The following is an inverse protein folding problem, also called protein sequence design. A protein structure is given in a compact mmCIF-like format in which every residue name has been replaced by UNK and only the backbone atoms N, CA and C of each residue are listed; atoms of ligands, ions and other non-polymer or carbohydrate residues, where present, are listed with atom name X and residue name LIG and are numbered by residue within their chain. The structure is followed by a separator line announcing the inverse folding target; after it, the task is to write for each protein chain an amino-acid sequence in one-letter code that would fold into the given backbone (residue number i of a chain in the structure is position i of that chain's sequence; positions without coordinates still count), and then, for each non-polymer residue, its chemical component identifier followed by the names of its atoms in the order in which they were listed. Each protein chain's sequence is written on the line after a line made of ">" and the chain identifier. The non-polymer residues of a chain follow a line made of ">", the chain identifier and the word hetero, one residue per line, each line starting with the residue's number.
data_IF_970369680911
#
_entry.id   IF_970369680911
#
_cell.length_a   1.000
_cell.length_b   1.000
_cell.length_c   1.000
_cell.angle_alpha   90.00
_cell.angle_beta   90.00
_cell.angle_gamma   90.00
#
_symmetry.space_group_name_H-M   'P 1'
#
loop_
_entity.id
_entity.type
_entity.pdbx_description
1 polymer ?
#
# COMPACT_ATOMS: atom_id res chain seq x y z
N UNK A 1 22.08 -9.76 -17.43
CA UNK A 1 22.32 -8.86 -17.04
C UNK A 1 21.55 -8.45 -14.75
N UNK A 2 21.44 -8.00 -14.38
CA UNK A 2 21.34 -7.61 -13.27
C UNK A 2 20.48 -6.98 -13.00
N UNK A 3 19.24 -6.83 -12.96
CA UNK A 3 18.29 -5.88 -13.27
C UNK A 3 17.53 -5.17 -11.81
N UNK A 4 18.50 -5.16 -11.03
CA UNK A 4 18.24 -5.14 -9.18
C UNK A 4 18.82 -3.87 -8.76
N UNK A 5 18.72 -2.79 -8.11
CA UNK A 5 19.11 -2.14 -7.27
C UNK A 5 20.28 -2.75 -6.50
N UNK A 6 21.59 -2.23 -6.73
CA UNK A 6 22.57 -2.39 -5.59
C UNK A 6 22.50 -1.31 -4.51
N UNK A 7 22.92 -1.72 -2.82
CA UNK A 7 22.87 -0.91 -2.34
C UNK A 7 24.01 0.39 -2.70
N UNK A 8 24.12 1.70 -2.22
CA UNK A 8 25.01 2.57 -2.56
C UNK A 8 25.21 3.14 -4.59
N UNK A 9 24.12 2.34 -5.37
CA UNK A 9 23.88 2.87 -6.49
C UNK A 9 22.87 4.23 -6.58
N UNK A 10 23.65 4.54 -7.28
CA UNK A 10 22.81 5.90 -7.68
C UNK A 10 22.22 5.80 -9.06
N UNK A 11 20.95 6.30 -9.18
CA UNK A 11 19.46 6.32 -10.03
C UNK A 11 18.55 7.99 -10.40
N UNK A 12 18.96 7.64 -11.24
CA UNK A 12 18.05 9.76 -11.61
C UNK A 12 16.58 9.30 -11.82
N UNK A 13 15.48 9.25 -10.87
CA UNK A 13 14.38 9.46 -10.98
C UNK A 13 13.73 10.41 -11.89
N UNK A 14 12.29 10.30 -13.12
CA UNK A 14 11.80 11.54 -14.01
C UNK A 14 10.63 11.07 -13.68
N UNK A 15 9.98 12.23 -13.41
CA UNK A 15 8.29 12.47 -13.52
C UNK A 15 7.72 12.69 -14.60
N UNK A 16 7.28 12.63 -15.44
CA UNK A 16 6.73 13.23 -16.69
C UNK A 16 5.92 14.30 -16.52
N UNK A 17 5.86 15.20 -17.39
CA UNK A 17 4.96 16.33 -17.56
C UNK A 17 3.70 16.39 -17.03
N UNK A 18 2.95 15.21 -17.60
CA UNK A 18 1.32 15.24 -18.22
C UNK A 18 0.61 16.12 -17.23
N UNK A 19 0.33 16.14 -16.48
CA UNK A 19 -0.65 16.90 -15.48
C UNK A 19 -0.01 17.89 -13.91
N UNK A 20 1.10 18.05 -14.10
CA UNK A 20 1.48 18.94 -13.03
C UNK A 20 2.29 20.36 -13.12
N UNK A 21 2.45 19.92 -14.54
CA UNK A 21 3.06 21.80 -14.82
C UNK A 21 4.56 21.67 -14.57
N UNK A 22 5.08 20.85 -13.89
CA UNK A 22 6.51 20.69 -13.11
C UNK A 22 7.10 19.05 -13.39
N UNK A 23 8.25 19.42 -14.29
CA UNK A 23 9.25 18.04 -13.94
C UNK A 23 9.68 17.65 -13.06
N UNK A 24 9.34 16.92 -12.07
CA UNK A 24 10.31 16.19 -10.83
C UNK A 24 11.31 14.98 -11.07
N UNK A 25 12.67 16.19 -10.90
CA UNK A 25 13.85 15.03 -11.18
C UNK A 25 14.18 14.98 -9.78
N UNK A 26 14.80 13.54 -9.44
CA UNK A 26 15.31 13.35 -8.13
C UNK A 26 16.55 12.29 -8.21
N UNK A 27 17.45 12.14 -7.63
CA UNK A 27 18.62 11.80 -7.66
C UNK A 27 18.85 10.76 -6.83
N UNK A 28 18.81 9.43 -6.65
CA UNK A 28 18.40 8.33 -5.47
C UNK A 28 19.89 7.94 -5.59
N UNK A 29 19.95 7.76 -4.25
CA UNK A 29 20.90 6.87 -3.89
C UNK A 29 20.01 5.93 -2.73
N UNK A 30 20.50 4.65 -3.01
CA UNK A 30 19.89 3.41 -2.76
C UNK A 30 20.26 3.01 -1.16
N UNK A 31 19.85 3.18 -0.20
CA UNK A 31 20.53 3.07 0.85
C UNK A 31 20.72 1.56 1.48
N UNK A 32 19.41 0.98 1.19
CA UNK A 32 18.48 -0.37 1.91
C UNK A 32 17.76 -1.19 1.29
N UNK A 33 17.81 -2.30 0.88
CA UNK A 33 17.32 -3.22 0.32
C UNK A 33 16.01 -3.60 1.77
N UNK A 34 14.86 -3.80 1.13
CA UNK A 34 13.50 -3.95 1.88
C UNK A 34 13.35 -5.58 1.86
N UNK A 35 12.69 -5.66 0.54
CA UNK A 35 12.36 -6.61 -0.30
C UNK A 35 13.12 -7.20 -1.12
N UNK A 36 13.18 -8.49 -1.55
CA UNK A 36 13.30 -8.92 -3.28
C UNK A 36 12.42 -10.40 -3.44
N UNK A 37 12.29 -10.46 -4.86
CA UNK A 37 11.46 -11.64 -5.19
C UNK A 37 12.00 -11.78 -6.48
N UNK A 38 11.65 -12.92 -7.37
CA UNK A 38 11.75 -12.92 -9.12
C UNK A 38 11.22 -11.69 -9.38
N UNK A 39 10.46 -10.85 -9.44
CA UNK A 39 9.48 -10.09 -10.17
C UNK A 39 9.92 -8.86 -9.47
N UNK A 40 9.52 -8.68 -8.57
CA UNK A 40 10.26 -7.04 -7.64
C UNK A 40 11.03 -7.05 -6.40
N UNK A 41 11.14 -5.96 -6.67
CA UNK A 41 12.19 -5.57 -5.23
C UNK A 41 11.88 -4.21 -4.64
N UNK A 42 11.77 -3.94 -3.28
CA UNK A 42 11.80 -2.47 -2.38
C UNK A 42 12.72 -2.59 -2.10
N UNK A 43 12.79 -0.90 -2.02
CA UNK A 43 14.72 -0.03 -1.74
C UNK A 43 13.99 1.23 -0.76
N UNK A 44 14.53 1.46 0.34
CA UNK A 44 14.89 2.82 0.96
C UNK A 44 15.77 3.51 0.11
N UNK A 45 15.86 4.88 -0.21
CA UNK A 45 16.61 5.11 -1.25
C UNK A 45 16.49 7.24 -0.28
N UNK A 46 17.46 7.32 -0.73
CA UNK A 46 17.93 8.99 -0.35
C UNK A 46 17.86 9.74 -1.61
N UNK A 47 17.30 10.97 -1.41
CA UNK A 47 17.59 12.20 -2.58
C UNK A 47 19.43 12.91 -1.79
N UNK A 48 19.81 12.90 -3.22
CA UNK A 48 21.16 12.95 -2.66
C UNK A 48 21.06 14.41 -2.80
N UNK A 49 20.61 15.61 -3.16
CA UNK A 49 20.62 16.51 -2.73
C UNK A 49 19.76 17.30 -1.80
N UNK A 50 18.85 16.61 -1.23
CA UNK A 50 17.90 17.21 0.23
C UNK A 50 18.11 16.26 0.63
N UNK A 51 18.50 15.48 1.02
CA UNK A 51 18.96 14.39 1.97
C UNK A 51 17.00 13.66 2.31
N UNK A 52 16.06 13.84 1.22
CA UNK A 52 14.84 13.57 2.10
C UNK A 52 14.71 11.95 1.78
N UNK A 53 14.19 11.16 2.32
CA UNK A 53 14.16 9.53 2.19
C UNK A 53 12.50 9.11 1.24
N UNK A 54 12.99 8.07 0.74
CA UNK A 54 12.10 7.87 -0.36
C UNK A 54 11.79 6.25 0.03
N UNK A 55 10.71 5.84 -0.32
CA UNK A 55 10.69 3.88 -0.44
C UNK A 55 10.14 3.88 -2.44
N UNK A 56 11.55 3.37 -2.76
CA UNK A 56 11.42 2.84 -4.05
C UNK A 56 11.11 1.16 -4.36
N UNK A 57 9.67 1.10 -4.78
CA UNK A 57 9.17 -0.09 -5.34
C UNK A 57 9.40 -0.16 -6.87
N UNK A 58 10.13 -1.57 -6.97
CA UNK A 58 10.23 -1.43 -8.09
C UNK A 58 9.89 -3.23 -9.04
N UNK A 59 9.00 -3.38 -10.17
CA UNK A 59 8.52 -4.18 -10.74
C UNK A 59 8.96 -4.77 -12.00
N UNK A 60 9.81 -6.10 -12.43
CA UNK A 60 10.46 -6.34 -13.39
C UNK A 60 9.45 -6.80 -14.50
N UNK A 61 8.77 -5.95 -15.57
CA UNK A 61 7.56 -6.11 -15.95
C UNK A 61 8.03 -7.06 -17.27
N UNK A 62 7.18 -7.85 -18.03
CA UNK A 62 6.69 -8.23 -19.33
C UNK A 62 5.30 -7.41 -19.46
N UNK A 63 5.54 -7.12 -20.92
CA UNK A 63 4.72 -6.27 -21.60
C UNK A 63 3.31 -6.10 -21.00
N UNK A 64 2.70 -7.23 -20.30
CA UNK A 64 1.43 -6.87 -19.95
C UNK A 64 1.40 -6.38 -18.13
N UNK A 65 2.22 -6.59 -17.94
CA UNK A 65 2.44 -6.26 -16.47
C UNK A 65 2.74 -4.90 -16.46
N UNK A 66 3.14 -4.22 -17.48
CA UNK A 66 3.10 -2.35 -17.45
C UNK A 66 2.09 -2.22 -17.35
N UNK A 67 1.05 -2.34 -18.06
CA UNK A 67 -0.15 -1.28 -18.57
C UNK A 67 -1.08 -1.35 -16.88
N UNK A 68 -0.79 -2.61 -15.78
CA UNK A 68 -1.12 -2.27 -14.52
C UNK A 68 -0.43 -1.49 -13.74
N UNK A 69 1.11 -1.64 -13.79
CA UNK A 69 1.82 -0.70 -13.28
C UNK A 69 1.76 0.99 -13.35
N UNK A 70 1.51 1.16 -14.24
CA UNK A 70 1.08 2.46 -15.13
C UNK A 70 -0.39 3.34 -14.62
N UNK A 71 -1.10 1.99 -14.32
CA UNK A 71 -2.64 2.61 -13.86
C UNK A 71 -2.34 3.11 -12.48
N UNK A 72 -1.79 2.04 -11.66
CA UNK A 72 -1.93 2.66 -9.71
C UNK A 72 -0.43 3.87 -10.27
N UNK A 73 0.41 4.07 -10.84
CA UNK A 73 1.22 5.40 -10.27
C UNK A 73 0.00 6.61 -11.18
N UNK A 74 -0.57 6.25 -11.77
CA UNK A 74 -1.78 7.53 -12.14
C UNK A 74 -2.66 8.14 -11.29
N UNK A 75 -3.31 6.67 -9.81
CA UNK A 75 -3.83 7.24 -8.73
C UNK A 75 -3.35 8.14 -7.72
N UNK A 76 -3.56 9.51 -7.99
CA UNK A 76 -2.86 10.55 -6.90
C UNK A 76 -3.60 10.66 -6.04
N UNK A 77 -3.59 9.70 -4.70
CA UNK A 77 -4.75 9.93 -3.48
C UNK A 77 -3.88 11.22 -2.79
N UNK A 78 -4.18 12.33 -2.74
CA UNK A 78 -4.01 13.34 -1.32
C UNK A 78 -4.69 13.48 -0.20
N UNK A 79 -4.42 12.59 1.08
CA UNK A 79 -4.56 12.33 2.22
C UNK A 79 -3.35 11.76 3.36
N UNK A 80 -3.65 12.66 4.51
CA UNK A 80 -2.36 12.57 5.59
C UNK A 80 -2.76 11.29 5.79
N UNK A 81 -3.77 10.54 5.68
CA UNK A 81 -4.28 9.01 6.55
C UNK A 81 -3.70 7.74 5.44
N UNK A 82 -2.62 8.46 3.61
CA UNK A 82 -2.51 7.81 2.81
C UNK A 82 -1.32 7.38 2.61
N UNK A 83 -0.55 6.63 1.97
CA UNK A 83 0.88 6.67 1.74
C UNK A 83 0.97 7.45 0.30
N UNK A 84 1.74 8.75 0.14
CA UNK A 84 1.82 9.03 -0.93
C UNK A 84 2.84 8.87 -2.25
N UNK A 85 2.25 8.49 -3.15
CA UNK A 85 2.64 8.07 -4.83
C UNK A 85 3.33 8.81 -5.30
N UNK A 86 4.44 9.51 -5.49
CA UNK A 86 5.04 10.98 -6.38
C UNK A 86 4.92 10.25 -7.94
N UNK A 87 4.44 8.97 -8.08
CA UNK A 87 4.56 8.13 -9.35
C UNK A 87 5.25 7.44 -9.70
N UNK A 88 5.04 6.63 -11.50
CA UNK A 88 6.17 6.09 -11.78
C UNK A 88 6.76 6.16 -12.97
N UNK A 89 7.77 5.43 -12.79
CA UNK A 89 8.93 5.86 -14.46
C UNK A 89 9.06 4.33 -14.90
N UNK A 90 8.62 4.37 -15.66
CA UNK A 90 9.46 2.93 -17.00
C UNK A 90 10.75 3.57 -17.48
N UNK A 91 11.80 2.13 -16.90
CA UNK A 91 12.66 1.78 -17.01
C UNK A 91 12.90 0.87 -18.31
N UNK A 92 12.82 1.33 -19.41
CA UNK A 92 13.31 0.27 -20.87
C UNK A 92 13.70 -0.17 -21.20
N UNK A 93 15.19 0.21 -20.66
CA UNK A 93 16.42 -0.75 -20.66
C UNK A 93 16.64 -1.57 -19.84
N UNK A 94 16.13 -1.63 -18.59
CA UNK A 94 16.53 -2.91 -17.81
C UNK A 94 15.08 -3.65 -17.66
N UNK A 95 13.92 -3.01 -18.68
CA UNK A 95 12.96 -3.61 -18.53
C UNK A 95 12.23 -4.12 -16.97
N UNK A 96 12.03 -2.83 -16.14
CA UNK A 96 11.43 -2.29 -15.07
C UNK A 96 10.48 -1.05 -14.96
N UNK A 97 9.48 -1.17 -13.96
CA UNK A 97 9.12 -0.10 -13.72
C UNK A 97 9.32 0.37 -11.98
N UNK A 98 9.74 1.45 -12.36
CA UNK A 98 10.49 2.41 -10.79
C UNK A 98 9.02 3.01 -10.56
N UNK A 99 8.54 2.85 -9.24
CA UNK A 99 7.21 3.53 -8.45
C UNK A 99 8.16 4.66 -7.31
N UNK A 100 8.18 5.87 -7.17
CA UNK A 100 8.52 6.46 -5.84
C UNK A 100 7.35 6.75 -4.91
N UNK A 101 7.73 6.25 -3.94
CA UNK A 101 6.70 6.00 -2.62
C UNK A 101 7.31 6.77 -1.66
N UNK A 102 6.22 7.97 -0.45
CA UNK A 102 6.65 8.21 0.38
C UNK A 102 7.41 7.46 1.48
N UNK A 103 8.65 7.65 2.49
CA UNK A 103 8.97 7.18 3.31
C UNK A 103 7.88 7.38 4.38
N UNK A 104 7.79 6.50 5.03
CA UNK A 104 7.55 6.59 6.75
C UNK A 104 8.35 5.70 7.51
N UNK A 105 9.00 6.41 8.51
CA UNK A 105 9.83 5.65 9.64
C UNK A 105 9.01 5.08 10.58
N UNK A 106 7.88 4.18 10.39
CA UNK A 106 6.97 3.50 11.33
C UNK A 106 6.93 1.87 10.92
N UNK A 107 6.25 1.09 11.96
CA UNK A 107 6.43 0.00 11.90
C UNK A 107 4.57 -0.10 11.62
N UNK A 108 4.32 -1.21 10.56
CA UNK A 108 2.86 -1.77 10.51
C UNK A 108 2.40 -2.15 11.52
N UNK A 109 0.69 -2.12 11.59
CA UNK A 109 0.21 -2.33 12.98
C UNK A 109 0.10 -3.81 13.47
N UNK A 110 0.46 -4.79 12.68
CA UNK A 110 1.05 -6.05 13.21
C UNK A 110 2.88 -6.09 13.31
N UNK A 111 3.41 -5.53 13.45
CA UNK A 111 4.79 -5.16 13.81
C UNK A 111 4.58 -4.50 14.95
N UNK A 112 3.78 -3.35 14.83
CA UNK A 112 3.60 -2.44 16.18
C UNK A 112 3.16 -3.45 17.51
N UNK A 113 2.20 -4.00 17.18
CA UNK A 113 1.84 -4.30 18.18
C UNK A 113 2.15 -5.98 18.86
N UNK A 114 2.76 -6.82 17.84
CA UNK A 114 4.33 -7.68 18.40
C UNK A 114 5.42 -7.44 19.25
N UNK A 115 5.88 -6.12 18.60
CA UNK A 115 7.32 -5.21 19.02
C UNK A 115 6.44 -4.69 20.24
N UNK A 116 7.02 -3.02 19.89
CA UNK A 116 6.95 -1.75 20.54
C UNK A 116 5.00 -1.74 21.70
N UNK A 117 4.45 -2.22 21.21
CA UNK A 117 3.06 -2.26 21.51
C UNK A 117 2.49 -0.73 21.45
N UNK A 118 0.98 -0.25 21.78
CA UNK A 118 0.53 0.86 21.80
C UNK A 118 1.18 1.84 23.13
N UNK A 119 1.45 2.95 22.78
CA UNK A 119 1.67 4.03 23.50
C UNK A 119 1.13 3.91 25.18
N UNK A 120 1.26 4.32 26.35
CA UNK A 120 -0.11 4.14 27.57
C UNK A 120 0.67 3.17 28.22
N UNK A 121 0.70 3.60 29.76
CA UNK A 121 0.69 2.72 30.68
C UNK A 121 -0.86 2.01 31.30
N UNK A 122 -1.57 2.78 31.21
CA UNK A 122 -2.89 2.05 31.81
C UNK A 122 -3.74 1.77 30.54
N UNK A 123 -4.67 0.95 30.68
CA UNK A 123 -5.60 0.51 29.74
C UNK A 123 -6.69 1.36 29.03
N UNK A 124 -7.12 2.34 29.93
CA UNK A 124 -7.57 3.54 29.08
C UNK A 124 -6.66 4.89 28.33
N UNK A 125 -5.40 4.95 28.60
CA UNK A 125 -4.46 5.25 27.60
C UNK A 125 -4.25 4.81 26.50
N UNK A 126 -4.18 3.59 26.73
CA UNK A 126 -4.22 2.28 25.37
C UNK A 126 -5.13 2.47 24.71
N UNK A 127 -6.62 2.59 24.99
CA UNK A 127 -7.72 2.74 24.48
C UNK A 127 -8.34 4.12 23.58
N UNK A 128 -7.46 5.30 23.98
CA UNK A 128 -7.70 6.52 23.45
C UNK A 128 -6.22 6.53 22.04
N UNK A 129 -5.35 5.38 22.12
CA UNK A 129 -4.39 5.35 21.42
C UNK A 129 -5.46 4.65 20.25
N UNK A 130 -5.75 4.02 20.47
CA UNK A 130 -6.66 3.09 19.42
C UNK A 130 -7.73 3.18 19.02
N UNK A 131 -8.07 4.09 19.76
CA UNK A 131 -9.06 5.11 18.93
C UNK A 131 -8.83 6.11 18.08
N UNK A 132 -7.53 6.71 18.23
CA UNK A 132 -6.82 7.74 17.53
C UNK A 132 -6.53 7.33 15.99
N UNK A 133 -5.78 5.77 16.17
CA UNK A 133 -5.47 4.64 15.29
C UNK A 133 -6.72 4.40 13.84
N UNK A 134 -7.84 4.12 14.91
CA UNK A 134 -8.96 3.24 13.86
C UNK A 134 -9.49 4.48 13.47
N UNK A 135 -9.64 5.95 14.27
CA UNK A 135 -10.13 6.88 13.43
C UNK A 135 -9.52 7.69 12.03
N UNK A 136 -8.00 7.31 12.31
CA UNK A 136 -7.48 8.17 11.05
C UNK A 136 -7.49 6.71 10.36
N UNK A 137 -7.66 5.71 10.52
CA UNK A 137 -7.77 4.44 9.48
C UNK A 137 -8.87 4.69 8.49
N UNK A 138 -9.75 4.39 8.90
CA UNK A 138 -11.84 5.04 8.57
C UNK A 138 -11.18 6.39 8.09
N UNK A 139 -11.22 7.33 8.39
CA UNK A 139 -10.72 8.96 7.82
C UNK A 139 -9.74 8.73 6.18
N UNK A 140 -8.56 7.65 6.65
CA UNK A 140 -8.06 7.07 5.15
C UNK A 140 -8.92 6.09 4.08
N UNK A 141 -9.53 5.37 4.61
CA UNK A 141 -10.53 4.46 3.98
C UNK A 141 -11.77 5.78 3.21
N UNK A 142 -12.43 5.91 3.97
CA UNK A 142 -13.40 7.44 2.78
C UNK A 142 -12.60 8.35 2.78
N UNK A 143 -11.71 8.38 2.86
CA UNK A 143 -10.82 9.35 1.62
C UNK A 143 -11.01 8.68 0.30
N UNK A 144 -10.53 7.70 -0.10
CA UNK A 144 -9.78 6.93 -1.61
C UNK A 144 -11.29 6.11 -1.99
N UNK A 145 -12.75 5.99 -1.02
CA UNK A 145 -13.41 5.74 -1.67
C UNK A 145 -14.32 6.91 -1.99
N UNK A 146 -14.13 7.73 -1.20
CA UNK A 146 -14.94 9.19 -2.07
C UNK A 146 -14.53 9.87 -2.75
N UNK A 147 -13.16 10.01 -3.19
CA UNK A 147 -12.35 10.37 -4.40
C UNK A 147 -12.59 10.48 -5.38
N UNK A 148 -13.24 9.31 -5.60
CA UNK A 148 -13.66 8.96 -7.01
C UNK A 148 -14.98 8.29 -6.93
N UNK A 149 -16.23 9.06 -6.99
CA UNK A 149 -17.64 8.54 -6.31
C UNK A 149 -18.09 7.70 -7.44
N UNK A 150 -17.54 8.43 -8.81
CA UNK A 150 -18.84 7.59 -9.99
C UNK A 150 -17.78 6.59 -10.20
N UNK A 151 -16.59 6.14 -10.11
CA UNK A 151 -15.23 5.40 -10.37
C UNK A 151 -14.73 4.32 -9.11
N UNK A 152 -15.18 4.14 -8.12
CA UNK A 152 -14.58 3.61 -7.07
C UNK A 152 -13.39 3.26 -6.77
N UNK A 153 -12.37 3.45 -6.07
CA UNK A 153 -11.36 2.96 -5.79
C UNK A 153 -11.65 1.83 -4.33
N UNK A 154 -10.86 0.57 -4.53
CA UNK A 154 -11.28 -0.37 -4.41
C UNK A 154 -9.43 -0.82 -3.66
N UNK A 155 -8.72 -0.77 -3.15
CA UNK A 155 -7.57 -1.37 -2.41
C UNK A 155 -7.06 -2.93 -2.65
N UNK A 156 -8.20 -3.75 -2.06
CA UNK A 156 -8.53 -5.33 -2.62
C UNK A 156 -7.40 -6.15 -1.28
N UNK A 157 -6.80 -5.60 -0.46
CA UNK A 157 -5.33 -6.22 0.24
C UNK A 157 -5.34 -5.48 1.27
N UNK A 158 -6.56 -4.74 2.10
CA UNK A 158 -6.71 -3.86 3.78
C UNK A 158 -6.22 -5.16 4.79
N UNK A 159 -5.12 -4.87 5.15
CA UNK A 159 -4.90 -6.07 6.30
C UNK A 159 -4.07 -4.65 7.43
N UNK A 160 -3.72 -5.51 9.03
CA UNK A 160 -2.48 -4.62 9.86
C UNK A 160 -1.45 -4.25 9.12
N UNK A 161 -1.05 -5.46 8.17
CA UNK A 161 0.47 -5.34 7.38
C UNK A 161 0.84 -3.88 6.74
N UNK A 162 -0.61 -3.53 6.16
CA UNK A 162 -0.71 -2.46 4.87
C UNK A 162 -1.39 -1.49 5.40
N UNK A 163 -1.04 -1.19 7.11
CA UNK A 163 -1.80 -0.36 7.49
C UNK A 163 -0.21 0.49 8.65
N UNK A 164 0.67 1.46 8.22
CA UNK A 164 1.53 2.08 8.81
C UNK A 164 1.33 3.08 10.08
N UNK A 165 1.66 2.63 12.15
CA UNK A 165 1.11 3.33 12.49
C UNK A 165 2.24 3.68 13.47
N UNK A 166 2.38 5.16 13.99
CA UNK A 166 3.23 5.15 15.51
C UNK A 166 2.79 4.86 16.47
N UNK A 167 3.32 4.06 17.56
CA UNK A 167 3.04 4.24 18.77
C UNK A 167 1.87 4.62 19.55
N UNK A 168 2.18 6.53 19.41
CA UNK A 168 1.05 7.12 19.92
C UNK A 168 -0.38 7.19 19.16
N UNK A 169 0.04 6.50 17.71
CA UNK A 169 -1.08 6.91 17.37
C UNK A 169 -1.27 7.95 16.23
N UNK A 170 0.08 9.03 16.70
CA UNK A 170 -0.04 10.22 15.94
C UNK A 170 0.33 10.43 14.27
N UNK A 171 0.77 9.35 13.62
CA UNK A 171 0.77 8.26 12.11
C UNK A 171 0.25 7.49 12.16
N UNK A 172 -0.72 7.74 11.23
CA UNK A 172 -1.58 6.28 10.61
C UNK A 172 -1.21 6.47 9.04
N UNK A 173 -1.02 5.75 8.14
CA UNK A 173 -1.07 5.53 6.80
C UNK A 173 -1.30 4.20 6.61
N UNK A 174 -2.19 4.61 5.18
CA UNK A 174 -2.83 3.24 4.85
C UNK A 174 -1.59 3.13 3.31
N UNK A 175 -1.29 2.25 3.41
CA UNK A 175 -0.08 1.66 2.22
C UNK A 175 -0.38 0.09 1.47
N UNK A 176 0.51 0.27 0.18
CA UNK A 176 0.38 -0.70 -0.50
C UNK A 176 -0.75 -0.67 -1.86
N UNK A 177 -1.51 -0.07 -2.27
CA UNK A 177 -1.96 0.15 -3.62
C UNK A 177 -1.52 -0.16 -4.74
N UNK A 178 -0.86 -1.51 -4.61
CA UNK A 178 0.01 -2.10 -5.95
C UNK A 178 -1.25 -2.70 -6.50
N UNK A 179 -2.61 -3.51 -5.62
CA UNK A 179 -3.57 -4.17 -6.17
C UNK A 179 -4.90 -3.44 -6.54
N UNK A 180 -4.91 -2.09 -6.49
CA UNK A 180 -6.07 -0.88 -6.76
C UNK A 180 -6.68 -1.23 -7.87
N UNK A 181 -7.96 -1.35 -7.92
CA UNK A 181 -8.94 -1.39 -8.81
C UNK A 181 -9.56 0.02 -9.28
N UNK A 182 -9.14 0.49 -10.20
CA UNK A 182 -10.22 1.92 -11.40
C UNK A 182 -11.62 1.17 -11.39
N UNK A 183 -12.44 1.24 -11.23
CA UNK A 183 -13.99 1.51 -11.93
C UNK A 183 -13.92 1.97 -13.26
N UNK A 184 -13.12 1.96 -14.03
CA UNK A 184 -13.52 2.91 -15.28
C UNK A 184 -14.47 2.14 -15.77
N UNK A 185 -15.59 3.10 -16.19
CA UNK A 185 -16.88 2.57 -17.13
C UNK A 185 -16.68 1.73 -18.08
N UNK A 186 -17.74 0.55 -17.62
CA UNK A 186 -17.82 -0.51 -18.62
C UNK A 186 -16.72 -1.67 -19.03
N UNK A 187 -15.21 -1.60 -19.09
CA UNK A 187 -14.29 -2.63 -18.77
C UNK A 187 -13.82 -3.83 -17.54
N UNK A 188 -14.95 -4.76 -17.02
CA UNK A 188 -14.83 -5.27 -16.01
C UNK A 188 -13.72 -6.07 -16.91
N UNK A 189 -12.58 -5.78 -17.78
CA UNK A 189 -11.62 -6.74 -17.65
C UNK A 189 -10.71 -7.17 -16.59
N UNK A 190 -11.02 -7.81 -15.64
CA UNK A 190 -10.24 -9.02 -14.98
C UNK A 190 -9.20 -9.88 -16.25
N UNK A 191 -7.60 -9.18 -16.12
CA UNK A 191 -6.81 -9.74 -17.51
C UNK A 191 -6.45 -11.36 -16.55
N UNK A 192 -6.26 -10.75 -15.41
CA UNK A 192 -5.96 -12.14 -14.10
C UNK A 192 -6.97 -12.59 -13.26
N UNK A 193 -7.09 -14.61 -13.72
CA UNK A 193 -7.95 -15.30 -12.87
C UNK A 193 -7.38 -15.57 -11.64
N UNK A 194 -6.59 -14.18 -10.90
CA UNK A 194 -5.78 -14.74 -9.57
C UNK A 194 -6.53 -14.24 -8.07
N UNK A 195 -6.73 -15.33 -7.31
CA UNK A 195 -7.56 -14.48 -5.97
C UNK A 195 -6.67 -13.60 -5.33
N UNK A 196 -7.44 -12.35 -5.39
CA UNK A 196 -6.40 -11.38 -4.95
C UNK A 196 -6.62 -10.87 -3.22
N UNK A 197 -5.73 -10.82 -2.53
CA UNK A 197 -5.94 -10.23 -1.22
C UNK A 197 -5.76 -11.37 -0.14
N UNK A 198 -5.48 -10.84 1.28
CA UNK A 198 -5.21 -12.11 1.34
C UNK A 198 -5.57 -13.12 2.90
N UNK A 199 -5.93 -14.23 2.82
CA UNK A 199 -7.01 -14.76 3.38
C UNK A 199 -6.45 -14.64 4.99
N UNK A 200 -8.11 -14.49 5.50
CA UNK A 200 -8.25 -14.10 6.53
C UNK A 200 -9.15 -13.00 7.05
N UNK A 201 -8.63 -11.93 5.54
CA UNK A 201 -8.97 -10.25 5.59
C UNK A 201 -9.72 -10.13 4.26
N UNK A 202 -9.59 -10.81 3.28
CA UNK A 202 -10.35 -10.86 1.85
C UNK A 202 -11.73 -11.04 2.65
N UNK A 203 -12.94 -10.80 1.77
CA UNK A 203 -14.59 -10.84 1.42
C UNK A 203 -14.59 -12.34 1.24
N UNK A 204 -15.11 -13.26 1.95
CA UNK A 204 -15.29 -14.68 1.34
C UNK A 204 -16.28 -14.66 0.35
N UNK A 205 -17.06 -13.30 0.25
CA UNK A 205 -17.97 -13.56 -1.02
C UNK A 205 -17.97 -13.64 -2.16
N UNK A 206 -16.62 -12.39 -2.17
CA UNK A 206 -15.72 -12.26 -3.52
C UNK A 206 -14.55 -13.29 -3.86
N UNK A 207 -13.96 -13.81 -2.60
CA UNK A 207 -12.66 -14.54 -2.76
C UNK A 207 -12.49 -15.05 -4.25
N UNK A 208 -13.60 -15.81 -4.77
CA UNK A 208 -13.56 -16.83 -5.98
C UNK A 208 -14.38 -16.33 -7.19
N UNK A 209 -14.40 -14.91 -6.99
CA UNK A 209 -14.98 -14.22 -7.79
C UNK A 209 -14.35 -13.20 -8.66
N UNK A 210 -14.72 -12.98 -9.91
CA UNK A 210 -14.36 -11.86 -11.16
C UNK A 210 -14.86 -10.43 -10.30
N UNK A 211 -15.30 -10.20 -9.47
CA UNK A 211 -16.34 -8.68 -9.13
C UNK A 211 -15.28 -8.10 -8.01
N UNK A 212 -14.97 -6.77 -8.28
CA UNK A 212 -14.41 -6.02 -7.28
C UNK A 212 -15.71 -4.77 -6.84
N UNK A 213 -15.54 -4.72 -5.70
CA UNK A 213 -16.79 -4.28 -5.31
C UNK A 213 -15.74 -3.19 -3.91
N UNK A 214 -16.37 -1.86 -3.79
CA UNK A 214 -16.23 -1.33 -2.24
C UNK A 214 -15.97 -2.02 -1.24
N UNK A 215 -17.42 -2.33 -1.45
CA UNK A 215 -17.71 -3.45 -0.34
C UNK A 215 -17.10 -4.34 0.58
N UNK A 216 -15.85 -4.96 -0.52
CA UNK A 216 -14.62 -6.10 0.00
C UNK A 216 -13.63 -5.28 0.73
N UNK A 217 -13.49 -4.14 0.74
CA UNK A 217 -12.39 -3.54 1.57
C UNK A 217 -13.77 -3.08 3.17
N UNK A 218 -14.31 -2.62 3.11
CA UNK A 218 -15.23 -2.47 4.15
C UNK A 218 -15.89 -3.75 4.99
N UNK A 219 -15.59 -4.52 4.48
CA UNK A 219 -15.34 -6.19 5.18
C UNK A 219 -13.79 -5.69 5.95
N UNK A 220 -12.91 -6.05 4.73
CA UNK A 220 -11.45 -6.19 5.35
C UNK A 220 -11.17 -4.98 6.66
N UNK A 221 -11.67 -3.46 6.69
CA UNK A 221 -11.39 -3.12 7.56
C UNK A 221 -12.33 -2.91 8.50
N UNK A 222 -13.30 -3.68 8.98
CA UNK A 222 -13.91 -4.22 9.94
C UNK A 222 -12.90 -5.16 11.20
N UNK A 223 -12.24 -6.04 9.83
CA UNK A 223 -11.47 -7.16 10.80
C UNK A 223 -10.41 -6.44 10.66
N UNK A 224 -9.57 -5.31 10.39
CA UNK A 224 -8.83 -4.37 10.91
C UNK A 224 -8.62 -3.88 12.30
N UNK A 225 -10.22 -3.22 12.35
CA UNK A 225 -10.47 -2.42 13.27
C UNK A 225 -10.96 -3.53 14.02
N UNK A 226 -10.94 -4.83 14.33
CA UNK A 226 -11.22 -5.63 15.12
C UNK A 226 -9.15 -5.97 15.79
N UNK A 227 -8.52 -5.74 14.91
CA UNK A 227 -7.04 -6.28 15.15
C UNK A 227 -6.80 -5.23 15.80
N UNK A 228 -6.99 -3.72 15.85
CA UNK A 228 -6.81 -2.84 16.38
C UNK A 228 -6.96 -2.67 17.97
N UNK A 229 -8.26 -2.90 18.00
CA UNK A 229 -8.69 -2.95 19.12
C UNK A 229 -8.33 -4.61 20.04
N UNK A 230 -7.99 -5.65 19.44
CA UNK A 230 -7.60 -6.89 20.27
C UNK A 230 -6.18 -6.94 20.15
N UNK A 231 -5.58 -6.67 18.97
CA UNK A 231 -4.04 -7.26 18.76
C UNK A 231 -4.41 -8.43 18.44
N UNK A 232 -5.29 -9.52 18.14
CA UNK A 232 -5.20 -10.40 17.36
C UNK A 232 -6.02 -10.34 15.90
N UNK A 233 -5.47 -11.50 14.85
CA UNK A 233 -6.21 -11.33 13.69
C UNK A 233 -7.81 -12.38 14.44
N UNK A 234 -8.59 -12.25 14.07
CA UNK A 234 -9.97 -12.56 13.76
C UNK A 234 -10.13 -14.36 13.67
N UNK A 235 -9.73 -14.57 12.43
CA UNK A 235 -9.55 -16.09 11.98
C UNK A 235 -8.20 -16.65 12.56
N UNK A 236 -7.53 -16.13 13.40
CA UNK A 236 -6.19 -17.03 13.76
C UNK A 236 -6.07 -18.11 13.86
N UNK A 237 -5.52 -19.22 12.99
CA UNK A 237 -5.29 -20.70 13.31
C UNK A 237 -6.44 -21.57 12.70
N UNK A 238 -7.34 -21.23 11.99
CA UNK A 238 -8.90 -21.60 11.83
C UNK A 238 -8.80 -20.88 10.74
N UNK A 239 -8.40 -22.06 9.23
CA UNK A 239 -8.86 -21.62 7.74
C UNK A 239 -9.63 -22.07 7.46
N UNK A 240 -10.48 -23.10 8.02
CA UNK A 240 -11.40 -23.57 7.88
C UNK A 240 -13.07 -22.62 8.32
N UNK A 241 -12.88 -22.19 9.07
CA UNK A 241 -13.75 -20.84 9.04
C UNK A 241 -13.43 -19.74 8.65
N UNK A 242 -12.83 -19.33 8.07
CA UNK A 242 -12.62 -18.51 6.85
C UNK A 242 -13.27 -18.80 5.87
N UNK A 243 -13.23 -19.94 5.56
CA UNK A 243 -13.55 -20.43 3.94
C UNK A 243 -15.15 -20.77 3.97
N UNK A 244 -15.77 -20.47 5.10
CA UNK A 244 -16.91 -21.06 5.93
C UNK A 244 -17.89 -19.80 5.83
N UNK A 245 -17.52 -18.47 5.66
CA UNK A 245 -18.24 -17.15 6.41
C UNK A 245 -18.13 -16.49 5.02
#
# INVERSE_FOLDING_TARGET
>A
MNCYFEEGEVFTWIRDRERSGENMVVSLKMLKECHRTGSKQAMIAEDIRTGKKYFVKVLFCNDLEQVYVEKESKVQLYSPYIIRIYGGMLDEKNKRFITLVEYIEESDLSELMRGRGIAGDTWNEKMKVRNRIAMKFLLGIDHYMSMYRQDPIVHRDLKPENVLASPDGSVVKIIDFDWVHLHASNVTVMLRREQKGTPGYADPRYWNSYICRPEMDIYSAGLVLYFIYTGKHHFYGNKELHDRG
#
